data_IF_320828412156
#
_entry.id   IF_320828412156
#
_cell.length_a   1.000
_cell.length_b   1.000
_cell.length_c   1.000
_cell.angle_alpha   90.00
_cell.angle_beta   90.00
_cell.angle_gamma   90.00
#
_symmetry.space_group_name_H-M   'P 1'
#
loop_
_entity.id
_entity.type
_entity.pdbx_description
1 polymer ?
#
# COMPACT_ATOMS: atom_id res chain seq x y z
N UNK A 1 -5.93 8.16 8.18
CA UNK A 1 -5.39 9.21 8.93
C UNK A 1 -4.26 9.23 9.10
N UNK A 2 -4.20 8.32 9.76
CA UNK A 2 -2.58 8.01 10.63
C UNK A 2 -0.89 7.82 9.89
N UNK A 3 -1.29 7.45 8.85
CA UNK A 3 -0.26 7.13 7.46
C UNK A 3 0.42 8.46 6.70
N UNK A 4 -0.63 9.26 6.48
CA UNK A 4 -0.47 10.48 5.94
C UNK A 4 0.27 12.26 6.86
N UNK A 5 -0.52 11.89 8.31
CA UNK A 5 0.32 12.77 9.49
C UNK A 5 1.44 12.23 10.05
N UNK A 6 1.70 11.09 10.18
CA UNK A 6 2.86 10.15 10.74
C UNK A 6 4.23 9.73 9.74
N UNK A 7 4.04 11.06 8.70
CA UNK A 7 4.83 10.59 8.07
C UNK A 7 6.37 11.42 8.32
N UNK A 8 7.40 10.06 8.04
CA UNK A 8 9.30 10.43 8.10
C UNK A 8 10.08 10.81 7.27
N UNK A 9 8.64 10.71 5.78
CA UNK A 9 9.28 11.79 4.69
C UNK A 9 8.77 13.45 5.09
N UNK A 10 9.82 13.89 4.21
CA UNK A 10 9.05 15.60 4.01
C UNK A 10 7.73 15.87 3.17
N UNK A 11 7.38 15.10 2.47
CA UNK A 11 6.20 14.83 1.56
C UNK A 11 5.47 13.92 1.27
N UNK A 12 4.56 13.70 0.61
CA UNK A 12 3.82 12.80 0.19
C UNK A 12 3.33 12.87 -1.13
N UNK A 13 3.52 14.06 -1.77
CA UNK A 13 2.87 14.07 -3.26
C UNK A 13 3.38 13.18 -4.39
N UNK A 14 2.64 12.83 -5.38
CA UNK A 14 2.73 11.58 -5.84
C UNK A 14 2.73 10.23 -5.30
N UNK A 15 2.92 10.53 -4.80
CA UNK A 15 2.82 8.79 -3.87
C UNK A 15 1.31 8.08 -3.90
N UNK A 16 1.62 6.45 -3.72
CA UNK A 16 0.53 5.43 -3.38
C UNK A 16 0.05 5.62 -1.96
N UNK A 17 -0.36 5.54 -1.95
CA UNK A 17 -1.39 4.62 -0.68
C UNK A 17 -1.74 3.35 -0.46
N UNK A 18 -1.34 2.99 0.20
CA UNK A 18 -2.11 0.92 0.18
C UNK A 18 -2.50 1.21 1.89
N UNK A 19 -4.20 0.82 1.99
CA UNK A 19 -4.46 0.84 3.23
C UNK A 19 -5.78 -0.76 2.93
N UNK A 20 -6.02 -1.00 4.13
CA UNK A 20 -6.49 -2.42 3.94
C UNK A 20 -8.00 -2.46 3.59
N UNK A 21 -8.85 -0.96 4.14
CA UNK A 21 -9.97 -0.75 3.75
C UNK A 21 -9.73 0.63 2.86
N UNK A 22 -11.26 1.07 2.06
CA UNK A 22 -11.96 1.72 0.86
C UNK A 22 -11.69 3.01 2.42
N UNK A 23 -10.92 3.95 1.96
CA UNK A 23 -10.83 5.05 2.47
C UNK A 23 -12.52 5.90 2.63
N UNK A 24 -13.00 6.42 3.99
CA UNK A 24 -14.24 7.64 4.11
C UNK A 24 -13.93 8.85 3.67
N UNK A 25 -14.82 9.32 3.32
CA UNK A 25 -14.99 10.44 2.84
C UNK A 25 -14.13 11.52 3.29
N UNK A 26 -13.85 11.52 4.67
CA UNK A 26 -13.07 12.54 5.82
C UNK A 26 -11.26 11.90 5.32
N UNK A 27 -11.28 10.78 5.46
CA UNK A 27 -9.70 10.45 4.99
C UNK A 27 -9.54 10.50 3.26
N UNK A 28 -10.51 10.45 2.79
CA UNK A 28 -10.68 11.24 1.43
C UNK A 28 -10.21 12.32 1.38
N UNK A 29 -10.42 13.42 1.33
CA UNK A 29 -10.31 14.90 1.95
C UNK A 29 -8.97 14.75 2.36
N UNK A 30 -7.89 14.32 3.21
CA UNK A 30 -7.16 14.06 3.30
C UNK A 30 -5.89 13.92 2.30
N UNK A 31 -6.16 12.63 1.97
CA UNK A 31 -5.71 12.34 0.39
C UNK A 31 -5.19 12.93 -0.60
N UNK A 32 -6.59 13.64 -1.17
CA UNK A 32 -6.18 14.20 -2.03
C UNK A 32 -5.74 15.73 -2.02
N UNK A 33 -5.65 16.51 -0.50
CA UNK A 33 -5.03 17.63 -0.14
C UNK A 33 -3.12 17.17 0.29
N UNK A 34 -2.95 15.82 0.24
CA UNK A 34 -1.56 15.51 0.80
C UNK A 34 -1.26 15.43 -0.53
N UNK A 35 -1.82 15.45 -2.00
CA UNK A 35 -0.75 15.24 -3.28
C UNK A 35 -1.28 13.66 -3.37
N UNK A 36 -1.30 12.52 -2.80
CA UNK A 36 -1.17 11.34 -3.02
C UNK A 36 -1.83 11.09 -4.42
N UNK A 37 -1.77 10.38 -5.27
CA UNK A 37 -2.14 10.00 -6.75
C UNK A 37 -2.93 8.84 -6.83
N UNK A 38 -2.27 7.81 -5.91
CA UNK A 38 -3.24 6.74 -6.37
C UNK A 38 -3.29 5.99 -4.64
N UNK A 39 -4.67 5.25 -4.71
CA UNK A 39 -5.19 4.46 -3.35
C UNK A 39 -5.35 2.97 -3.52
N UNK A 40 -4.48 2.23 -3.20
CA UNK A 40 -4.54 0.64 -3.17
C UNK A 40 -5.39 0.32 -2.18
N UNK A 41 -6.36 -0.50 -2.03
CA UNK A 41 -7.57 -1.09 -0.91
C UNK A 41 -7.08 -2.31 -1.35
N UNK A 42 -7.54 -3.14 0.00
CA UNK A 42 -7.68 -4.79 0.03
C UNK A 42 -8.87 -5.32 -0.29
N UNK A 43 -10.22 -4.31 0.75
CA UNK A 43 -11.56 -4.17 1.14
C UNK A 43 -12.40 -3.41 0.54
N UNK A 44 -13.36 -3.33 0.22
CA UNK A 44 -14.65 -2.62 0.03
C UNK A 44 -16.08 -2.87 0.15
N UNK A 45 -15.78 -3.75 1.12
CA UNK A 45 -17.32 -4.31 2.45
C UNK A 45 -18.34 -2.89 2.62
N UNK A 46 -17.93 -1.92 2.41
CA UNK A 46 -18.66 -0.87 2.96
C UNK A 46 -19.27 -0.11 2.10
N UNK A 47 -18.68 -0.21 0.42
CA UNK A 47 -19.06 0.37 -0.61
C UNK A 47 -20.76 1.17 -0.65
N UNK A 48 -21.47 0.39 0.17
CA UNK A 48 -22.98 0.61 -0.27
C UNK A 48 -23.18 1.99 0.91
N UNK A 49 -22.25 2.57 1.65
CA UNK A 49 -22.48 3.59 2.65
C UNK A 49 -22.20 4.86 2.23
N UNK A 50 -23.09 5.73 2.35
CA UNK A 50 -23.12 7.47 1.65
C UNK A 50 -21.47 7.79 1.65
N UNK A 51 -20.92 7.53 2.78
CA UNK A 51 -19.30 7.83 3.34
C UNK A 51 -18.10 7.19 2.05
N UNK A 52 -18.34 6.09 1.55
CA UNK A 52 -17.84 5.52 0.32
C UNK A 52 -17.89 6.01 -0.69
N UNK A 53 -19.49 6.25 -1.07
CA UNK A 53 -19.48 6.73 -2.35
C UNK A 53 -19.44 8.11 -2.65
N UNK A 54 -19.86 9.17 -1.43
CA UNK A 54 -18.89 10.09 -1.28
C UNK A 54 -17.28 10.31 -1.84
N UNK A 55 -16.46 9.69 -1.08
CA UNK A 55 -15.22 9.50 -1.30
C UNK A 55 -15.17 8.67 -2.85
N UNK A 56 -15.74 8.01 -3.50
CA UNK A 56 -14.56 7.36 -4.89
C UNK A 56 -15.55 8.61 -5.96
N UNK A 57 -16.47 9.20 -5.44
CA UNK A 57 -16.85 10.73 -6.01
C UNK A 57 -15.36 11.81 -5.65
N UNK A 58 -15.48 12.13 -4.75
CA UNK A 58 -14.40 12.91 -4.71
C UNK A 58 -12.92 12.74 -4.89
N UNK A 59 -12.34 11.52 -5.31
CA UNK A 59 -11.12 10.88 -5.98
C UNK A 59 -11.20 10.63 -7.39
N UNK A 60 -12.35 10.38 -8.06
CA UNK A 60 -12.87 10.57 -9.54
C UNK A 60 -12.64 12.53 -9.77
N UNK A 61 -13.42 12.85 -9.24
CA UNK A 61 -13.14 14.29 -9.31
C UNK A 61 -11.98 15.04 -9.29
N UNK A 62 -11.30 14.45 -7.96
CA UNK A 62 -9.54 15.49 -8.18
C UNK A 62 -8.30 14.28 -8.92
N UNK A 63 -8.65 13.45 -9.45
CA UNK A 63 -8.12 12.40 -10.28
C UNK A 63 -6.91 11.68 -9.90
N UNK A 64 -7.30 11.15 -8.58
CA UNK A 64 -6.66 10.36 -7.69
C UNK A 64 -6.96 8.99 -8.22
N UNK A 65 -6.54 8.16 -8.49
CA UNK A 65 -7.18 6.79 -8.89
C UNK A 65 -6.93 5.73 -8.09
N UNK A 66 -7.91 4.99 -8.33
CA UNK A 66 -8.06 3.67 -6.67
C UNK A 66 -8.19 2.44 -7.84
N UNK A 67 -7.79 1.54 -7.28
CA UNK A 67 -7.94 -0.03 -7.11
C UNK A 67 -7.75 -0.77 -6.31
N UNK A 68 -8.38 -1.88 -6.23
CA UNK A 68 -8.47 -3.19 -5.61
C UNK A 68 -6.95 -3.95 -5.71
N UNK A 69 -6.51 -3.91 -4.40
CA UNK A 69 -5.69 -5.63 -4.88
C UNK A 69 -6.03 -6.63 -4.38
N UNK A 70 -5.91 -7.66 -5.34
CA UNK A 70 -6.16 -8.83 -4.85
C UNK A 70 -4.61 -9.45 -4.77
N UNK A 71 -4.53 -9.89 -3.58
CA UNK A 71 -3.38 -10.65 -3.24
C UNK A 71 -3.26 -12.01 -3.84
N UNK A 72 -1.70 -12.56 -3.85
CA UNK A 72 -1.89 -14.02 -4.56
C UNK A 72 -1.58 -14.71 -3.40
N UNK A 73 -1.30 -14.68 -2.10
CA UNK A 73 -1.59 -16.05 -1.42
C UNK A 73 -2.52 -14.82 -0.17
N UNK A 74 -3.24 -15.91 0.37
CA UNK A 74 -4.03 -15.33 1.62
C UNK A 74 -3.21 -14.82 2.89
N UNK A 75 -2.22 -15.30 3.13
CA UNK A 75 -1.37 -15.46 4.36
C UNK A 75 0.17 -15.15 3.84
N UNK A 76 0.36 -14.41 4.82
CA UNK A 76 2.21 -13.94 4.87
C UNK A 76 2.49 -14.75 6.62
N UNK A 77 2.93 -15.35 6.74
CA UNK A 77 4.06 -16.04 7.83
C UNK A 77 5.21 -15.50 7.99
N UNK A 78 5.38 -14.76 9.27
CA UNK A 78 7.01 -14.30 9.29
C UNK A 78 7.02 -14.96 10.57
N UNK A 79 7.96 -15.80 10.28
CA UNK A 79 8.54 -17.13 11.39
C UNK A 79 10.14 -16.45 11.79
N UNK A 80 10.02 -16.07 12.64
CA UNK A 80 11.72 -15.72 12.86
C UNK A 80 12.30 -16.50 14.07
N UNK A 81 11.25 -17.68 14.26
CA UNK A 81 12.32 -19.05 14.30
C UNK A 81 13.38 -19.33 13.49
N UNK A 82 13.42 -18.89 12.26
CA UNK A 82 14.11 -19.75 11.10
C UNK A 82 14.88 -18.43 11.08
N UNK A 83 15.35 -17.33 12.12
CA UNK A 83 16.49 -16.53 11.87
C UNK A 83 17.58 -17.75 13.14
N UNK A 84 17.36 -18.09 14.25
CA UNK A 84 17.83 -19.10 15.11
C UNK A 84 18.56 -20.45 14.23
N UNK A 85 17.62 -21.30 13.03
CA UNK A 85 18.05 -22.43 12.50
C UNK A 85 19.70 -21.59 11.96
N UNK A 86 20.56 -22.68 12.19
CA UNK A 86 21.85 -22.35 11.83
C UNK A 86 22.00 -22.57 10.64
N UNK A 87 21.45 -21.76 9.65
CA UNK A 87 21.24 -21.27 8.17
C UNK A 87 22.97 -20.56 8.11
N UNK A 88 23.79 -21.32 7.42
CA UNK A 88 24.71 -20.58 6.67
C UNK A 88 24.19 -19.74 5.56
N UNK A 89 23.99 -18.67 5.80
CA UNK A 89 23.86 -17.69 4.67
C UNK A 89 25.00 -17.30 4.19
N UNK A 90 24.88 -17.68 2.33
CA UNK A 90 24.91 -17.37 1.44
C UNK A 90 25.25 -18.58 -0.02
N UNK A 91 24.37 -18.02 -0.87
CA UNK A 91 24.08 -18.10 -2.10
C UNK A 91 25.88 -17.99 -2.49
N UNK A 92 27.13 -18.46 -3.13
CA UNK A 92 28.20 -18.19 -3.55
C UNK A 92 27.78 -17.39 -4.87
N UNK A 93 28.47 -16.26 -4.46
CA UNK A 93 28.89 -14.96 -5.62
C UNK A 93 29.00 -15.61 -7.23
N UNK A 94 28.24 -15.53 -7.93
CA UNK A 94 28.00 -16.27 -9.46
C UNK A 94 29.42 -16.08 -10.12
N UNK A 95 29.96 -17.41 -10.29
CA UNK A 95 31.20 -17.22 -10.61
C UNK A 95 31.51 -16.24 -12.05
N UNK A 96 32.50 -15.29 -11.97
CA UNK A 96 32.64 -14.53 -13.38
C UNK A 96 32.97 -15.23 -14.49
N UNK A 97 34.25 -16.55 -14.49
CA UNK A 97 34.59 -16.70 -15.50
C UNK A 97 33.77 -17.14 -16.42
N UNK A 98 32.32 -17.46 -16.74
CA UNK A 98 31.50 -17.76 -17.75
C UNK A 98 31.24 -16.24 -18.41
N UNK A 99 31.82 -15.33 -17.89
CA UNK A 99 31.64 -14.16 -18.92
C UNK A 99 33.03 -14.11 -20.13
N UNK A 100 32.48 -15.06 -20.73
CA UNK A 100 33.31 -14.58 -22.14
C UNK A 100 32.59 -14.04 -23.11
#
# INVERSE_FOLDING_TARGET
>A
MNAVLNKNSMDVRNCTIYVALFPCNECAKIIIQSGIKEVVYLSDKYSFKPEMIASKRMFKASGVSFRQHTPSKQQLVLDFSEINSNMTQMPSTPDKSNYK
#
